data_IF_525226363835
#
_entry.id   IF_525226363835
#
_cell.length_a   1.000
_cell.length_b   1.000
_cell.length_c   1.000
_cell.angle_alpha   90.00
_cell.angle_beta   90.00
_cell.angle_gamma   90.00
#
_symmetry.space_group_name_H-M   'P 1'
#
loop_
_entity.id
_entity.type
_entity.pdbx_description
1 polymer ?
#
# COMPACT_ATOMS: atom_id res chain seq x y z
N UNK A 1 15.23 7.31 9.96
CA UNK A 1 15.43 5.98 10.68
C UNK A 1 15.95 5.55 8.84
N UNK A 2 16.79 4.27 8.77
CA UNK A 2 16.67 3.70 7.45
C UNK A 2 15.37 3.28 6.96
N UNK A 3 15.16 3.56 5.50
CA UNK A 3 14.20 2.73 5.23
C UNK A 3 13.82 1.24 5.16
N UNK A 4 13.17 0.61 5.66
CA UNK A 4 12.63 -0.74 5.65
C UNK A 4 11.70 -1.09 3.82
N UNK A 5 12.39 -2.52 3.49
CA UNK A 5 11.30 -2.87 2.43
C UNK A 5 10.19 -4.08 2.69
N UNK A 6 9.58 -3.80 1.83
CA UNK A 6 8.19 -4.50 1.90
C UNK A 6 8.00 -4.95 0.43
N UNK A 7 7.22 -6.00 0.04
CA UNK A 7 6.90 -6.56 -0.91
C UNK A 7 5.10 -6.88 -0.97
N UNK A 8 4.89 -6.75 -2.57
CA UNK A 8 2.86 -6.96 -2.62
C UNK A 8 3.35 -7.80 -3.33
N UNK A 9 2.62 -8.86 -3.36
CA UNK A 9 2.27 -9.89 -4.29
C UNK A 9 0.44 -10.38 -4.19
N UNK A 10 0.10 -10.23 -5.71
CA UNK A 10 -0.96 -10.71 -5.81
C UNK A 10 -1.49 -12.37 -5.40
N UNK A 11 -2.76 -12.08 -4.65
CA UNK A 11 -3.16 -13.64 -4.29
C UNK A 11 -3.84 -13.76 -5.78
N UNK A 12 -3.05 -14.27 -6.13
CA UNK A 12 -3.71 -14.86 -8.05
C UNK A 12 -3.71 -16.20 -7.41
N UNK A 13 -4.36 -17.21 -8.19
CA UNK A 13 -4.44 -18.62 -8.18
C UNK A 13 -3.02 -19.30 -8.93
N UNK A 14 -2.36 -20.31 -8.72
CA UNK A 14 -2.53 -20.76 -7.40
C UNK A 14 -1.74 -20.97 -6.43
N UNK A 15 -2.69 -20.55 -4.81
CA UNK A 15 -1.93 -19.90 -4.24
C UNK A 15 -0.91 -20.29 -3.48
N UNK A 16 -0.24 -21.86 -3.89
CA UNK A 16 1.33 -22.10 -3.36
C UNK A 16 2.14 -20.63 -3.73
N UNK A 17 1.79 -20.38 -4.81
CA UNK A 17 2.90 -19.35 -5.98
C UNK A 17 3.06 -18.30 -5.06
N UNK A 18 1.81 -18.05 -4.26
CA UNK A 18 1.61 -16.62 -3.79
C UNK A 18 2.43 -16.84 -1.81
N UNK A 19 2.71 -18.21 -1.59
CA UNK A 19 3.64 -18.34 -0.53
C UNK A 19 4.97 -18.36 -0.69
N UNK A 20 5.69 -19.08 -1.72
CA UNK A 20 6.66 -19.25 -2.38
C UNK A 20 7.08 -17.90 -2.79
N UNK A 21 6.82 -16.88 -2.94
CA UNK A 21 7.28 -15.40 -3.89
C UNK A 21 7.34 -14.54 -2.02
N UNK A 22 6.31 -14.99 -0.84
CA UNK A 22 6.67 -14.47 0.19
C UNK A 22 7.49 -14.76 0.92
N UNK A 23 7.85 -16.30 1.00
CA UNK A 23 9.06 -16.94 1.54
C UNK A 23 10.61 -16.82 0.85
N UNK A 24 10.36 -16.41 -0.12
CA UNK A 24 11.46 -15.97 -1.23
C UNK A 24 11.79 -14.87 -0.79
N UNK A 25 10.73 -13.60 -0.67
CA UNK A 25 11.26 -12.47 -0.27
C UNK A 25 11.66 -12.42 0.93
N UNK A 26 10.50 -13.27 2.30
CA UNK A 26 11.96 -13.37 3.74
C UNK A 26 12.76 -13.66 3.50
N UNK A 27 13.20 -14.27 2.81
CA UNK A 27 14.91 -14.83 2.47
C UNK A 27 15.90 -14.08 2.17
N UNK A 28 15.33 -12.78 1.18
CA UNK A 28 15.61 -12.14 0.35
C UNK A 28 16.09 -11.10 1.46
N UNK A 29 14.97 -11.02 2.59
CA UNK A 29 15.54 -9.70 3.50
C UNK A 29 14.26 -8.75 3.34
N UNK A 30 13.42 -9.05 3.12
CA UNK A 30 12.23 -8.32 3.18
C UNK A 30 11.59 -8.50 4.66
N UNK A 31 11.28 -7.06 4.79
CA UNK A 31 10.87 -7.25 6.10
C UNK A 31 9.08 -6.96 6.25
N UNK A 32 8.22 -6.99 5.24
CA UNK A 32 6.97 -6.67 4.85
C UNK A 32 6.56 -7.42 4.12
N UNK A 33 5.56 -8.23 4.17
CA UNK A 33 5.30 -8.61 2.65
C UNK A 33 3.25 -8.10 2.92
N UNK A 34 3.29 -8.17 1.83
CA UNK A 34 1.35 -7.67 1.81
C UNK A 34 0.64 -7.88 0.38
N UNK A 35 -0.21 -8.02 0.57
CA UNK A 35 -1.51 -8.44 -0.97
C UNK A 35 -2.50 -7.84 -1.12
N UNK A 36 -3.11 -7.46 -2.21
CA UNK A 36 -4.59 -6.95 -2.66
C UNK A 36 -5.59 -7.81 -1.80
N UNK A 37 -7.08 -6.69 -1.66
CA UNK A 37 -8.14 -6.99 -1.29
C UNK A 37 -9.25 -7.30 -2.09
N UNK A 38 -9.10 -7.59 -3.37
CA UNK A 38 -10.48 -7.26 -4.40
C UNK A 38 -10.81 -9.16 -4.71
N UNK A 39 -11.79 -9.32 -3.70
CA UNK A 39 -12.11 -10.83 -3.61
C UNK A 39 -12.95 -11.13 -5.10
N UNK A 40 -13.02 -10.02 -6.10
CA UNK A 40 -13.62 -10.51 -7.74
C UNK A 40 -12.63 -10.59 -8.81
N UNK A 41 -11.70 -10.06 -8.07
CA UNK A 41 -10.29 -10.09 -9.41
C UNK A 41 -9.53 -11.20 -9.05
N UNK A 42 -9.57 -11.49 -7.86
CA UNK A 42 -8.71 -12.45 -6.84
C UNK A 42 -8.91 -13.47 -5.83
N UNK A 43 -7.88 -14.32 -5.37
CA UNK A 43 -8.37 -15.18 -4.52
C UNK A 43 -9.09 -14.46 -3.36
N UNK A 44 -10.10 -14.68 -2.34
CA UNK A 44 -9.89 -14.12 -0.58
C UNK A 44 -8.70 -14.48 -0.15
N UNK A 45 -8.55 -13.13 0.12
CA UNK A 45 -7.20 -13.00 1.08
C UNK A 45 -6.85 -13.15 2.46
N UNK A 46 -7.74 -13.26 2.99
CA UNK A 46 -7.58 -13.44 4.63
C UNK A 46 -6.86 -15.03 4.70
N UNK A 47 -7.97 -16.01 4.06
CA UNK A 47 -7.07 -17.50 4.11
C UNK A 47 -5.74 -17.53 3.75
N UNK A 48 -5.24 -16.64 2.74
CA UNK A 48 -4.25 -16.52 2.19
C UNK A 48 -3.21 -15.93 3.17
N UNK A 49 -3.53 -14.47 3.93
CA UNK A 49 -2.74 -14.21 5.02
C UNK A 49 -2.86 -14.78 6.35
N UNK A 50 -3.55 -16.00 6.69
CA UNK A 50 -3.43 -17.16 7.66
C UNK A 50 -1.90 -17.97 7.29
N UNK A 51 -2.20 -18.89 5.90
CA UNK A 51 -1.16 -19.21 5.39
C UNK A 51 0.10 -18.99 5.42
N UNK A 52 0.36 -17.43 4.78
CA UNK A 52 1.51 -17.44 4.94
C UNK A 52 1.93 -16.60 6.33
N UNK A 53 0.72 -16.10 6.95
CA UNK A 53 1.11 -15.97 8.43
C UNK A 53 2.11 -17.50 9.16
N UNK A 54 1.87 -18.50 8.98
CA UNK A 54 2.35 -19.93 9.07
C UNK A 54 3.56 -19.93 8.16
N UNK A 55 3.75 -19.83 7.38
CA UNK A 55 4.92 -20.10 6.48
C UNK A 55 6.32 -19.16 6.43
N UNK A 56 5.78 -17.69 7.00
CA UNK A 56 6.84 -16.56 7.24
C UNK A 56 7.20 -16.82 8.43
N UNK A 57 8.50 -16.91 9.15
CA UNK A 57 9.28 -16.49 10.22
C UNK A 57 9.00 -14.81 11.11
N UNK A 58 9.74 -13.98 10.06
CA UNK A 58 9.76 -12.70 11.14
C UNK A 58 9.11 -11.55 10.29
N UNK A 59 8.67 -11.93 8.78
CA UNK A 59 7.79 -10.41 8.45
C UNK A 59 6.83 -10.66 8.44
N UNK A 60 6.53 -9.07 8.92
CA UNK A 60 5.05 -8.51 8.72
C UNK A 60 4.28 -8.56 7.75
N UNK A 61 2.77 -8.95 7.92
CA UNK A 61 1.96 -9.12 6.79
C UNK A 61 0.88 -8.41 7.06
N UNK A 62 0.51 -8.13 5.74
CA UNK A 62 -0.86 -7.06 5.62
C UNK A 62 -2.08 -7.17 4.38
N UNK A 63 -2.62 -5.90 4.23
CA UNK A 63 -2.90 -5.93 2.79
C UNK A 63 -2.55 -4.89 2.52
N UNK A 64 -2.14 -4.39 1.43
CA UNK A 64 -2.30 -2.97 0.69
C UNK A 64 -2.97 -2.45 -0.77
N UNK A 65 -4.20 -2.38 -0.68
CA UNK A 65 -4.49 -2.45 1.00
C UNK A 65 -6.30 -3.07 0.87
N UNK A 66 -6.86 -3.13 2.33
CA UNK A 66 -8.19 -4.02 2.41
C UNK A 66 -9.28 -2.49 2.74
N UNK A 67 -10.33 -2.99 2.88
CA UNK A 67 -11.68 -1.64 2.76
C UNK A 67 -12.65 -1.82 4.07
N UNK A 68 -13.32 -1.10 4.54
CA UNK A 68 -14.62 -1.73 5.50
C UNK A 68 -15.93 -1.72 4.77
N UNK A 69 -15.79 -1.74 3.58
CA UNK A 69 -17.38 -1.56 2.39
C UNK A 69 -17.45 -3.21 1.99
N UNK A 70 -16.20 -3.69 1.77
CA UNK A 70 -16.75 -5.35 1.63
C UNK A 70 -16.68 -6.78 2.38
N UNK A 71 -16.08 -6.27 3.31
CA UNK A 71 -16.54 -7.02 4.81
C UNK A 71 -17.19 -6.33 5.61
N UNK A 72 -18.26 -6.41 6.63
CA UNK A 72 -18.53 -5.54 7.88
C UNK A 72 -17.51 -5.40 8.82
N UNK A 73 -17.32 -3.94 9.46
CA UNK A 73 -16.30 -3.46 9.90
C UNK A 73 -15.53 -4.39 11.48
N UNK A 74 -16.87 -4.97 12.36
CA UNK A 74 -16.16 -5.49 13.33
C UNK A 74 -15.71 -7.11 12.51
N UNK A 75 -15.91 -7.56 11.87
CA UNK A 75 -15.73 -8.79 11.59
C UNK A 75 -14.20 -8.91 10.31
N UNK A 76 -13.63 -7.41 9.77
CA UNK A 76 -12.34 -7.14 9.49
C UNK A 76 -11.77 -7.25 10.55
N UNK A 77 -12.07 -6.27 11.75
CA UNK A 77 -10.96 -6.37 13.05
C UNK A 77 -10.87 -7.59 13.49
N UNK A 78 -11.84 -8.56 13.85
CA UNK A 78 -11.56 -9.68 14.71
C UNK A 78 -10.88 -10.66 13.47
N UNK A 79 -10.85 -10.70 12.34
CA UNK A 79 -9.82 -10.81 11.26
C UNK A 79 -8.48 -11.13 11.12
N UNK A 80 -7.94 -9.40 11.51
CA UNK A 80 -7.11 -9.32 12.01
C UNK A 80 -6.46 -9.18 13.39
N UNK A 81 -7.54 -9.01 14.57
CA UNK A 81 -6.86 -9.78 15.54
C UNK A 81 -6.90 -11.64 15.99
N UNK A 82 -7.59 -12.49 15.10
CA UNK A 82 -7.28 -13.24 15.15
C UNK A 82 -6.04 -13.59 14.03
N UNK A 83 -5.45 -12.84 13.42
CA UNK A 83 -4.28 -13.32 12.24
C UNK A 83 -3.22 -12.82 12.84
N UNK A 84 -3.20 -12.04 13.71
CA UNK A 84 -2.16 -11.17 14.73
C UNK A 84 -1.95 -12.39 15.56
N UNK A 85 -2.75 -12.88 16.22
CA UNK A 85 -2.48 -14.17 16.98
C UNK A 85 -1.68 -15.38 16.34
N UNK A 86 -2.23 -15.92 15.34
CA UNK A 86 -1.57 -16.74 14.35
C UNK A 86 -0.14 -16.52 14.06
N UNK A 87 0.23 -14.53 13.71
CA UNK A 87 1.94 -14.70 13.48
C UNK A 87 2.16 -14.46 14.36
N UNK A 88 2.01 -14.66 15.78
CA UNK A 88 2.74 -14.31 16.79
C UNK A 88 3.21 -12.99 16.96
N UNK A 89 2.12 -12.23 16.69
CA UNK A 89 1.73 -10.37 16.56
C UNK A 89 2.50 -9.65 15.27
N UNK A 90 2.70 -10.34 14.35
CA UNK A 90 3.00 -9.72 12.73
C UNK A 90 2.37 -8.93 11.86
N UNK A 91 0.90 -8.71 12.27
CA UNK A 91 0.23 -8.16 11.39
C UNK A 91 -0.01 -6.81 11.40
N UNK A 92 0.18 -6.03 10.77
CA UNK A 92 -0.46 -4.88 9.89
C UNK A 92 -1.17 -4.20 9.33
N UNK A 93 -2.00 -3.40 9.55
CA UNK A 93 -3.42 -3.21 8.54
C UNK A 93 -3.01 -2.24 7.54
N UNK A 94 -2.88 -2.19 6.06
CA UNK A 94 -3.44 -1.13 5.10
C UNK A 94 -4.62 -1.24 5.04
N UNK A 95 -5.39 -0.17 4.64
CA UNK A 95 -6.60 0.35 5.11
C UNK A 95 -6.98 1.16 3.64
N UNK A 96 -8.30 1.68 2.65
CA UNK A 96 -8.37 2.33 2.04
C UNK A 96 -10.18 2.12 1.86
N UNK A 97 -10.65 3.15 1.03
CA UNK A 97 -11.86 3.47 0.68
C UNK A 97 -12.96 2.44 0.17
N UNK A 98 -12.17 1.61 -0.50
CA UNK A 98 -12.46 0.40 -1.80
C UNK A 98 -12.91 1.08 -3.10
N UNK A 99 -11.91 1.39 -3.84
CA UNK A 99 -12.11 1.46 -5.20
C UNK A 99 -11.77 0.23 -6.10
N UNK A 100 -10.78 -0.43 -6.80
CA UNK A 100 -11.36 -2.05 -7.22
C UNK A 100 -12.11 -2.91 -6.62
N UNK A 101 -12.02 -3.37 -5.82
CA UNK A 101 -13.02 -4.06 -4.51
C UNK A 101 -15.00 -4.05 -4.65
N UNK A 102 -14.94 -2.49 -4.55
CA UNK A 102 -15.91 -1.91 -4.72
C UNK A 102 -16.77 -2.13 -6.15
N UNK A 103 -15.96 -1.08 -6.49
CA UNK A 103 -16.38 -0.92 -8.34
C UNK A 103 -16.88 -1.99 -9.51
N UNK A 104 -15.62 -3.29 -9.02
CA UNK A 104 -16.45 -4.51 -9.43
C UNK A 104 -17.58 -5.19 -9.11
N UNK A 105 -18.05 -4.97 -7.86
CA UNK A 105 -19.47 -5.17 -7.88
C UNK A 105 -20.15 -3.69 -7.96
N UNK A 106 -20.31 -3.35 -9.12
CA UNK A 106 -21.47 -2.44 -8.60
C UNK A 106 -20.83 -1.34 -7.65
N UNK A 107 -20.56 -0.98 -6.45
CA UNK A 107 -20.16 -0.10 -5.82
C UNK A 107 -19.22 0.84 -5.74
N UNK A 108 -20.08 2.46 -5.28
CA UNK A 108 -19.19 3.23 -4.90
C UNK A 108 -18.08 3.14 -3.54
N UNK A 109 -17.04 3.82 -3.41
CA UNK A 109 -15.92 3.90 -2.74
C UNK A 109 -16.41 4.13 -1.60
N UNK A 110 -16.30 3.47 -0.08
CA UNK A 110 -17.29 4.05 1.40
C UNK A 110 -16.84 5.65 1.49
N UNK A 111 -18.31 6.38 2.04
CA UNK A 111 -18.13 7.33 2.04
C UNK A 111 -17.13 7.94 3.19
N UNK A 112 -16.98 9.45 3.04
CA UNK A 112 -15.44 9.75 3.90
C UNK A 112 -15.82 9.46 5.48
N UNK A 113 -17.36 10.34 5.69
CA UNK A 113 -17.71 9.86 7.19
C UNK A 113 -17.68 8.67 7.93
N UNK A 114 -18.41 7.35 7.15
CA UNK A 114 -18.76 6.23 7.20
C UNK A 114 -17.06 5.65 7.44
N UNK A 115 -16.01 6.11 6.42
CA UNK A 115 -14.90 5.76 6.11
C UNK A 115 -14.12 5.85 7.48
N UNK A 116 -13.71 7.43 7.95
CA UNK A 116 -13.33 7.36 9.51
C UNK A 116 -14.55 6.95 10.34
N UNK A 117 -15.55 6.55 10.79
CA UNK A 117 -15.72 6.03 12.07
C UNK A 117 -15.76 4.61 11.65
N UNK A 118 -15.63 3.60 10.75
CA UNK A 118 -15.03 2.37 10.46
C UNK A 118 -13.91 2.24 11.02
N UNK A 119 -12.50 3.14 10.53
CA UNK A 119 -11.45 3.23 11.02
C UNK A 119 -11.24 3.36 12.13
N UNK A 120 -11.69 4.34 12.94
CA UNK A 120 -11.80 4.52 14.46
C UNK A 120 -12.22 3.23 15.25
N UNK A 121 -13.55 2.93 15.13
CA UNK A 121 -13.75 1.48 15.41
C UNK A 121 -13.36 0.22 15.41
N UNK A 122 -12.23 0.18 13.94
CA UNK A 122 -11.63 -1.26 13.44
C UNK A 122 -10.68 -0.99 14.33
N UNK A 123 -9.33 0.36 14.44
CA UNK A 123 -8.13 0.39 15.16
C UNK A 123 -8.16 -0.33 16.61
N UNK A 124 -9.35 0.15 17.70
CA UNK A 124 -9.24 0.08 19.11
C UNK A 124 -10.01 -1.32 18.90
N UNK A 125 -10.88 -2.04 18.13
CA UNK A 125 -11.21 -3.30 18.15
C UNK A 125 -10.31 -4.37 18.51
N UNK A 126 -9.28 -4.30 17.05
CA UNK A 126 -8.43 -5.16 16.88
C UNK A 126 -7.81 -5.76 18.03
N UNK A 127 -7.10 -4.15 18.65
CA UNK A 127 -6.45 -4.38 19.82
C UNK A 127 -7.22 -4.34 20.68
N UNK A 128 -7.92 -4.92 20.90
CA UNK A 128 -9.24 -5.27 22.05
C UNK A 128 -9.34 -4.37 22.92
N UNK A 129 -9.60 -3.24 22.41
CA UNK A 129 -10.26 -2.09 23.21
C UNK A 129 -11.87 -2.24 23.02
N UNK A 130 -12.42 -1.55 24.32
CA UNK A 130 -14.00 -1.72 23.91
C UNK A 130 -14.28 -0.42 23.32
N UNK A 131 -15.38 -0.98 22.67
CA UNK A 131 -15.88 -0.08 21.21
C UNK A 131 -17.26 0.26 21.32
N UNK A 132 -17.83 1.40 21.29
CA UNK A 132 -19.08 1.84 21.25
C UNK A 132 -19.58 1.79 19.31
N UNK A 133 -20.30 0.63 19.06
CA UNK A 133 -20.67 0.01 17.55
C UNK A 133 -22.25 -0.04 16.97
N UNK A 134 -23.06 0.90 16.77
CA UNK A 134 -24.57 0.55 16.58
C UNK A 134 -25.05 0.62 17.60
N UNK A 135 -24.52 1.55 18.98
CA UNK A 135 -25.40 1.49 19.98
C UNK A 135 -25.24 0.11 20.61
N UNK A 136 -23.89 -0.32 20.40
CA UNK A 136 -23.71 -1.63 21.75
C UNK A 136 -22.03 -1.77 22.19
N UNK A 137 -21.92 -1.66 23.01
CA UNK A 137 -20.32 -1.90 23.84
C UNK A 137 -19.91 -3.27 23.30
N UNK A 138 -18.82 -3.30 22.61
CA UNK A 138 -17.98 -4.57 22.04
C UNK A 138 -16.96 -4.85 22.08
N UNK A 139 -16.42 -5.58 22.78
CA UNK A 139 -14.79 -5.59 23.16
C UNK A 139 -14.68 -7.58 22.68
N UNK A 140 -13.42 -7.73 21.76
CA UNK A 140 -12.47 -8.99 21.84
C UNK A 140 -11.95 -9.58 22.69
N UNK A 141 -12.39 -9.69 23.55
CA UNK A 141 -12.09 -10.20 24.89
C UNK A 141 -10.34 -10.94 24.88
N UNK A 142 -10.47 -11.91 23.62
CA UNK A 142 -9.59 -13.07 23.89
C UNK A 142 -8.73 -12.01 22.56
N UNK A 143 -8.54 -10.61 21.79
CA UNK A 143 -7.50 -10.13 21.65
C UNK A 143 -6.62 -9.86 22.20
N UNK A 144 -5.31 -9.81 21.70
CA UNK A 144 -3.77 -9.18 22.83
C UNK A 144 -3.59 -7.53 22.27
N UNK A 145 -3.43 -7.27 22.95
CA UNK A 145 -3.10 -5.50 23.20
C UNK A 145 -1.60 -5.43 23.10
N UNK A 146 -0.92 -6.28 22.98
CA UNK A 146 0.72 -6.08 22.18
C UNK A 146 1.40 -6.83 21.57
N UNK A 147 2.39 -6.64 20.43
CA UNK A 147 2.16 -5.39 20.30
C UNK A 147 1.13 -4.93 19.37
N UNK A 148 0.83 -3.99 19.39
CA UNK A 148 -0.74 -3.34 18.70
C UNK A 148 -0.45 -3.68 17.57
N UNK A 149 -2.13 -3.78 16.51
CA UNK A 149 -1.51 -3.54 14.88
C UNK A 149 -1.30 -2.03 14.81
N UNK A 150 -0.72 -1.79 13.71
CA UNK A 150 -0.59 -0.55 13.59
C UNK A 150 -2.04 -0.55 11.98
N UNK A 151 -2.60 0.65 11.79
CA UNK A 151 -3.40 0.93 10.98
C UNK A 151 -3.01 2.24 9.59
N UNK A 152 -2.65 1.81 8.53
CA UNK A 152 -2.19 2.65 7.40
C UNK A 152 -3.14 3.09 6.56
N UNK A 153 -3.24 4.56 6.61
CA UNK A 153 -4.28 4.75 5.90
C UNK A 153 -3.61 5.21 4.26
N UNK A 154 -4.64 4.35 3.28
CA UNK A 154 -4.23 4.78 1.54
C UNK A 154 -5.52 6.34 1.37
N UNK A 155 -4.56 7.30 0.68
CA UNK A 155 -5.31 8.24 0.18
C UNK A 155 -4.18 8.70 -0.38
N UNK A 156 -4.98 9.57 -1.32
CA UNK A 156 -4.30 10.68 -2.00
C UNK A 156 -4.91 12.21 -2.05
N UNK A 157 -6.52 12.39 -1.76
CA UNK A 157 -7.14 13.54 -1.80
C UNK A 157 -6.93 14.28 -0.32
N UNK A 158 -7.52 15.23 -0.20
CA UNK A 158 -7.04 16.25 1.27
C UNK A 158 -8.03 15.60 2.03
N UNK A 159 -9.14 14.72 1.82
CA UNK A 159 -9.86 14.90 2.45
C UNK A 159 -9.72 13.30 3.28
N UNK A 160 -9.16 12.32 2.45
CA UNK A 160 -8.67 11.08 2.77
C UNK A 160 -7.62 11.42 4.02
N UNK A 161 -6.82 12.45 3.28
CA UNK A 161 -5.40 12.59 4.23
C UNK A 161 -5.61 13.08 5.27
N UNK A 162 -6.37 14.18 5.47
CA UNK A 162 -6.79 14.41 6.89
C UNK A 162 -7.28 13.37 7.44
N UNK A 163 -7.84 12.56 7.26
CA UNK A 163 -8.68 10.82 7.69
C UNK A 163 -7.46 10.46 8.71
N UNK A 164 -6.46 10.31 6.99
CA UNK A 164 -5.40 9.26 7.66
C UNK A 164 -4.19 10.17 8.81
N UNK A 165 -3.94 11.31 8.89
CA UNK A 165 -3.49 12.56 9.82
C UNK A 165 -4.50 12.50 11.74
N UNK A 166 -5.79 11.90 11.22
CA UNK A 166 -6.22 11.93 12.52
C UNK A 166 -6.67 10.48 13.00
N UNK A 167 -6.40 9.21 12.48
CA UNK A 167 -6.73 8.46 12.89
C UNK A 167 -5.54 7.23 12.91
N UNK A 168 -4.94 7.32 11.64
CA UNK A 168 -3.47 6.19 10.66
C UNK A 168 -2.86 6.40 12.16
N UNK A 169 -1.76 5.55 11.77
CA UNK A 169 -0.55 5.29 12.26
C UNK A 169 0.43 5.32 11.17
N UNK A 170 0.29 5.75 9.90
CA UNK A 170 1.07 6.66 8.71
C UNK A 170 0.03 6.24 8.05
N UNK A 171 0.46 6.43 6.32
CA UNK A 171 0.15 7.21 5.02
C UNK A 171 0.85 5.87 4.09
N UNK A 172 -0.03 5.03 3.40
CA UNK A 172 -0.12 4.65 2.06
C UNK A 172 -0.24 5.40 0.69
N UNK A 173 0.92 5.29 -0.08
CA UNK A 173 0.97 6.39 -0.81
C UNK A 173 1.95 5.31 -2.08
N UNK A 174 0.47 5.18 -3.17
CA UNK A 174 0.65 4.26 -4.50
C UNK A 174 1.37 4.99 -5.72
N UNK A 175 2.93 5.40 -5.51
CA UNK A 175 3.62 6.27 -6.53
C UNK A 175 5.15 6.19 -5.70
N UNK A 176 6.20 6.50 -6.58
CA UNK A 176 7.90 7.25 -5.94
C UNK A 176 8.32 8.15 -6.33
N UNK A 177 7.41 9.06 -6.65
CA UNK A 177 7.54 10.75 -6.65
C UNK A 177 7.83 11.14 -5.83
N UNK A 178 8.97 11.94 -4.92
CA UNK A 178 9.17 12.63 -4.02
C UNK A 178 8.27 14.23 -3.95
N UNK A 179 8.06 14.86 -4.73
CA UNK A 179 7.63 15.69 -4.59
C UNK A 179 5.94 15.92 -4.02
N UNK A 180 5.38 14.76 -4.89
CA UNK A 180 4.22 13.95 -4.65
C UNK A 180 3.67 13.26 -2.91
N UNK A 181 4.71 12.68 -2.71
CA UNK A 181 4.72 12.39 -0.94
C UNK A 181 5.30 12.97 -0.53
N UNK A 182 5.80 14.35 -0.49
CA UNK A 182 6.21 15.64 0.37
C UNK A 182 5.17 16.30 0.41
N UNK A 183 3.78 16.40 -0.49
CA UNK A 183 2.75 17.28 -0.06
C UNK A 183 1.32 16.26 0.27
N UNK A 184 1.18 15.24 0.01
CA UNK A 184 0.67 13.88 0.61
C UNK A 184 0.81 14.28 2.11
N UNK A 185 1.99 14.06 2.76
CA UNK A 185 2.52 14.01 4.18
C UNK A 185 2.29 15.00 5.18
N UNK A 186 2.78 16.18 4.13
CA UNK A 186 2.51 17.92 4.77
C UNK A 186 1.17 17.94 5.32
N UNK A 187 0.61 17.25 4.28
CA UNK A 187 -1.57 17.40 4.61
C UNK A 187 -2.20 16.85 5.33
N UNK A 188 -1.36 15.43 5.06
CA UNK A 188 -1.37 14.32 6.50
C UNK A 188 -1.34 14.88 7.80
N UNK A 189 -0.22 15.23 8.40
CA UNK A 189 0.89 15.45 9.22
C UNK A 189 0.25 17.20 9.55
N UNK A 190 -0.40 18.08 8.75
CA UNK A 190 -1.32 19.56 9.69
C UNK A 190 -2.29 18.61 9.84
N UNK A 191 -2.97 17.84 10.12
CA UNK A 191 -4.37 17.28 10.09
C UNK A 191 -4.01 16.47 11.46
N UNK A 192 -3.05 15.89 11.53
CA UNK A 192 -2.54 15.38 13.04
C UNK A 192 -2.28 16.04 14.06
N UNK A 193 -1.52 16.99 13.64
CA UNK A 193 -1.46 18.55 14.45
C UNK A 193 -2.78 19.01 14.99
N UNK A 194 -3.19 19.24 14.50
CA UNK A 194 -4.60 19.82 14.37
C UNK A 194 -5.64 18.94 15.36
N UNK A 195 -5.66 17.63 15.48
CA UNK A 195 -5.88 16.92 16.10
C UNK A 195 -5.63 16.37 17.60
N UNK A 196 -4.31 17.21 17.54
CA UNK A 196 -3.36 17.28 18.89
C UNK A 196 -2.52 15.74 18.84
N UNK A 197 -2.34 15.34 17.99
CA UNK A 197 -1.13 14.17 17.89
C UNK A 197 -0.14 14.90 17.29
N UNK A 198 1.33 13.55 17.55
CA UNK A 198 2.51 14.21 17.31
C UNK A 198 2.45 13.97 15.37
N UNK A 199 2.72 15.49 14.56
CA UNK A 199 2.71 14.77 13.05
C UNK A 199 4.21 14.01 12.74
N UNK A 200 4.97 13.65 13.26
CA UNK A 200 6.38 13.19 13.53
C UNK A 200 6.14 11.40 13.31
N UNK A 201 5.13 11.35 14.49
CA UNK A 201 4.69 9.86 14.76
C UNK A 201 3.85 9.41 13.08
N UNK A 202 3.63 10.01 12.26
CA UNK A 202 3.37 9.13 10.83
C UNK A 202 3.93 8.55 10.12
N UNK A 203 3.86 7.62 9.91
CA UNK A 203 4.77 6.63 8.85
C UNK A 203 4.49 6.90 7.36
N UNK A 204 5.20 7.05 6.19
CA UNK A 204 5.32 7.41 5.22
C UNK A 204 5.34 6.01 4.33
N UNK A 205 4.18 5.65 4.31
CA UNK A 205 4.73 4.35 3.75
C UNK A 205 4.20 4.26 2.19
N UNK A 206 5.47 3.95 1.03
CA UNK A 206 4.96 3.75 -0.40
C UNK A 206 4.99 2.47 -1.13
N UNK A 207 4.53 2.39 -2.23
CA UNK A 207 4.68 1.23 -2.88
C UNK A 207 4.29 1.46 -4.85
N UNK A 208 5.61 1.30 -5.18
CA UNK A 208 5.13 1.14 -6.72
C UNK A 208 5.99 -0.37 -7.45
N UNK A 209 5.78 0.01 -8.25
CA UNK A 209 6.70 -1.50 -9.43
C UNK A 209 7.83 -0.89 -9.22
N UNK A 210 8.88 -2.26 -9.05
CA UNK A 210 10.31 -2.11 -9.75
C UNK A 210 10.88 -2.72 -10.09
N UNK A 211 11.55 -2.47 -11.12
CA UNK A 211 12.41 -3.64 -12.53
C UNK A 211 14.03 -3.17 -12.55
N UNK A 212 14.42 -4.17 -11.51
CA UNK A 212 16.15 -3.53 -11.72
C UNK A 212 16.91 -4.76 -13.46
N UNK A 213 17.81 -3.48 -13.99
CA UNK A 213 17.59 -3.66 -15.41
C UNK A 213 18.41 -3.10 -16.35
N UNK A 214 19.37 -3.19 -16.71
CA UNK A 214 19.90 -2.96 -17.63
C UNK A 214 19.29 -2.48 -18.84
N UNK A 215 18.04 -2.57 -19.70
CA UNK A 215 17.26 -2.56 -20.47
C UNK A 215 16.29 -1.84 -19.57
N UNK A 216 16.10 -0.40 -19.79
CA UNK A 216 15.75 0.67 -19.38
C UNK A 216 14.18 0.36 -19.90
N UNK A 217 14.35 0.46 -21.52
CA UNK A 217 12.85 0.59 -22.34
C UNK A 217 11.87 -0.87 -21.48
N UNK A 218 12.62 -1.87 -21.60
CA UNK A 218 11.81 -3.14 -21.23
C UNK A 218 11.43 -2.82 -19.81
N UNK A 219 12.07 -2.41 -19.09
CA UNK A 219 11.86 -2.09 -17.81
C UNK A 219 10.67 -1.37 -17.78
N UNK A 220 10.52 -0.17 -18.71
CA UNK A 220 9.56 0.76 -18.46
C UNK A 220 7.82 -0.05 -19.25
N UNK A 221 7.95 -0.60 -20.10
CA UNK A 221 6.99 -1.43 -20.45
C UNK A 221 6.62 -2.48 -19.51
N UNK A 222 7.32 -3.27 -18.38
CA UNK A 222 6.52 -3.97 -17.20
C UNK A 222 5.99 -3.21 -16.51
N UNK A 223 6.45 -2.26 -16.07
CA UNK A 223 5.85 -1.14 -14.89
C UNK A 223 4.86 -0.23 -15.74
N UNK A 224 4.41 0.06 -16.91
CA UNK A 224 3.57 0.91 -17.37
C UNK A 224 2.41 0.93 -16.84
N UNK A 225 1.54 -0.31 -16.43
CA UNK A 225 0.32 -0.61 -15.83
C UNK A 225 0.27 0.02 -14.72
N UNK A 226 1.06 0.68 -13.92
CA UNK A 226 1.21 1.01 -12.57
C UNK A 226 0.75 2.63 -12.74
N UNK A 227 1.35 3.59 -12.99
CA UNK A 227 0.54 4.86 -13.45
C UNK A 227 -0.77 5.15 -14.05
N UNK A 228 -0.94 4.06 -15.06
CA UNK A 228 -2.16 4.08 -15.57
C UNK A 228 -3.24 3.35 -14.51
N UNK A 229 -2.75 2.75 -13.33
CA UNK A 229 -3.39 2.15 -12.33
C UNK A 229 -3.98 3.27 -11.28
N UNK A 230 -2.62 4.04 -11.19
CA UNK A 230 -2.94 5.03 -9.90
C UNK A 230 -3.92 6.24 -10.65
N UNK A 231 -3.98 6.35 -12.01
CA UNK A 231 -4.87 7.82 -13.03
C UNK A 231 -6.45 7.36 -12.00
N UNK A 232 -7.06 6.22 -11.67
CA UNK A 232 -8.00 6.07 -11.38
C UNK A 232 -8.16 6.94 -10.28
N UNK A 233 -7.68 6.90 -8.98
CA UNK A 233 -7.26 8.21 -7.79
C UNK A 233 -7.31 9.41 -8.16
N UNK A 234 -6.78 9.68 -9.29
CA UNK A 234 -6.28 10.84 -10.18
C UNK A 234 -7.51 11.27 -10.59
N UNK A 235 -8.60 10.20 -11.42
CA UNK A 235 -9.00 11.09 -12.13
C UNK A 235 -10.81 11.20 -10.79
N UNK A 236 -10.65 10.54 -9.83
CA UNK A 236 -11.47 10.84 -8.64
C UNK A 236 -11.59 12.04 -7.96
N UNK A 237 -9.98 12.37 -7.81
CA UNK A 237 -9.72 13.69 -7.32
C UNK A 237 -10.23 14.89 -8.32
N UNK A 238 -9.84 15.11 -9.72
CA UNK A 238 -10.33 15.95 -10.33
C UNK A 238 -11.76 15.82 -10.33
N UNK A 239 -12.75 14.48 -10.58
CA UNK A 239 -14.08 14.92 -10.49
C UNK A 239 -15.03 15.79 -8.95
N UNK A 240 -13.47 15.41 -8.11
CA UNK A 240 -14.48 16.25 -6.70
C UNK A 240 -14.07 17.74 -6.78
N UNK A 241 -12.65 17.86 -6.94
CA UNK A 241 -11.96 19.30 -6.61
C UNK A 241 -11.79 20.12 -7.86
N UNK A 242 -11.96 19.45 -8.93
CA UNK A 242 -11.38 20.29 -10.60
C UNK A 242 -10.16 20.05 -10.70
N UNK A 243 -10.03 20.77 -11.66
CA UNK A 243 -8.73 20.80 -12.77
C UNK A 243 -7.41 21.64 -11.89
N UNK A 244 -8.56 23.11 -11.38
CA UNK A 244 -7.94 23.91 -11.20
C UNK A 244 -7.66 24.09 -9.22
N UNK A 245 -8.02 23.02 -8.25
CA UNK A 245 -7.31 23.04 -7.20
C UNK A 245 -6.17 22.63 -6.82
N UNK A 246 -5.46 22.90 -5.50
CA UNK A 246 -4.51 22.65 -5.15
C UNK A 246 -3.79 21.18 -4.72
N UNK A 247 -4.38 20.59 -5.79
CA UNK A 247 -3.30 19.51 -5.95
C UNK A 247 -2.47 19.97 -6.73
N UNK A 248 -0.92 19.38 -7.17
CA UNK A 248 0.17 19.00 -8.01
C UNK A 248 0.01 18.94 -9.20
N UNK A 249 0.13 19.61 -9.98
CA UNK A 249 -0.13 19.49 -11.71
C UNK A 249 0.80 18.48 -12.03
N UNK A 250 2.00 17.88 -10.92
CA UNK A 250 2.81 16.85 -11.19
C UNK A 250 1.83 15.66 -11.35
N UNK A 251 0.70 15.69 -10.46
CA UNK A 251 0.04 14.50 -10.21
C UNK A 251 -1.69 14.52 -10.64
N UNK A 252 -1.61 15.52 -11.67
CA UNK A 252 -3.00 16.12 -11.98
C UNK A 252 -2.63 15.61 -13.90
N UNK A 253 -1.89 16.37 -14.59
CA UNK A 253 -1.81 16.89 -15.31
C UNK A 253 -1.10 15.34 -16.72
N UNK A 254 -0.50 14.13 -15.62
CA UNK A 254 -0.22 13.23 -16.67
C UNK A 254 -1.81 12.09 -17.51
N UNK A 255 -2.75 12.52 -16.52
CA UNK A 255 -4.09 11.75 -16.60
C UNK A 255 -5.20 12.45 -18.43
N UNK A 256 -4.56 14.03 -18.72
CA UNK A 256 -5.22 14.65 -19.52
C UNK A 256 -5.38 13.48 -21.04
N UNK A 257 -4.28 13.00 -21.32
CA UNK A 257 -4.32 12.09 -22.49
C UNK A 257 -5.42 10.89 -22.51
N UNK A 258 -5.52 10.23 -21.04
CA UNK A 258 -6.68 8.94 -20.62
C UNK A 258 -8.00 8.78 -21.39
N UNK A 259 -8.48 7.68 -21.97
CA UNK A 259 -9.09 7.73 -22.39
C UNK A 259 -10.25 6.27 -21.64
N UNK A 260 -10.10 5.44 -21.65
CA UNK A 260 -10.57 4.64 -20.54
C UNK A 260 -9.62 3.66 -19.44
N UNK A 261 -10.39 2.78 -18.86
CA UNK A 261 -9.48 2.14 -17.83
C UNK A 261 -10.38 0.71 -17.76
N UNK A 262 -9.77 -0.16 -17.97
CA UNK A 262 -10.00 -1.40 -17.67
C UNK A 262 -10.09 -2.28 -16.34
N UNK A 263 -11.47 -2.81 -15.91
CA UNK A 263 -10.71 -3.21 -14.26
C UNK A 263 -10.09 -5.25 -15.00
N UNK A 264 -10.79 -5.70 -15.85
CA UNK A 264 -10.40 -6.92 -16.50
C UNK A 264 -8.64 -7.09 -16.31
N UNK A 265 -7.84 -6.17 -16.58
CA UNK A 265 -6.38 -6.10 -16.99
C UNK A 265 -6.14 -4.89 -15.63
N UNK A 266 -6.68 -4.87 -14.63
CA UNK A 266 -5.90 -4.47 -13.48
C UNK A 266 -4.70 -4.79 -12.52
N UNK A 267 -3.62 -4.03 -12.99
CA UNK A 267 -2.46 -4.46 -12.17
C UNK A 267 -2.35 -5.76 -13.05
N UNK A 268 -1.76 -5.76 -14.26
CA UNK A 268 -1.09 -6.37 -15.51
C UNK A 268 -0.74 -5.80 -16.74
N UNK A 269 0.99 -6.12 -16.88
CA UNK A 269 1.80 -6.37 -17.44
C UNK A 269 1.34 -5.92 -19.54
N UNK A 270 1.75 -5.22 -19.90
CA UNK A 270 0.65 -4.97 -21.28
C UNK A 270 -0.76 -4.59 -21.58
N UNK A 271 -0.89 -4.33 -20.26
CA UNK A 271 -2.87 -3.39 -20.26
C UNK A 271 -2.98 -1.91 -21.59
N UNK A 272 -3.81 -2.98 -22.18
CA UNK A 272 -3.90 -1.49 -23.36
C UNK A 272 -4.26 -0.29 -22.77
N UNK A 273 -5.02 -0.26 -21.72
CA UNK A 273 -5.58 0.82 -20.92
C UNK A 273 -4.05 2.28 -20.49
N UNK A 274 -3.03 1.26 -20.42
CA UNK A 274 -1.71 2.17 -20.46
C UNK A 274 -1.52 2.95 -21.33
N UNK A 275 -1.23 3.05 -22.77
CA UNK A 275 -0.80 3.03 -23.76
C UNK A 275 -0.73 4.53 -23.49
N UNK A 276 -1.41 5.99 -23.10
CA UNK A 276 -1.18 6.67 -22.41
C UNK A 276 -0.08 7.47 -21.64
N UNK A 277 0.28 6.33 -20.90
CA UNK A 277 1.52 6.76 -19.82
C UNK A 277 3.05 7.11 -20.42
N UNK A 278 3.59 7.95 -20.28
CA UNK A 278 4.79 7.86 -21.12
C UNK A 278 5.99 7.84 -20.27
N UNK A 279 7.16 7.70 -20.95
CA UNK A 279 8.24 6.69 -20.36
C UNK A 279 8.92 7.61 -18.92
N UNK A 280 8.49 9.05 -19.08
CA UNK A 280 8.66 10.11 -18.33
C UNK A 280 7.72 10.07 -16.79
N UNK A 281 6.57 9.69 -17.17
CA UNK A 281 5.78 8.96 -15.85
C UNK A 281 5.97 7.99 -15.36
N UNK A 282 6.75 6.82 -15.90
CA UNK A 282 7.03 5.52 -15.34
C UNK A 282 7.96 5.88 -14.64
N UNK A 283 8.98 6.69 -15.05
CA UNK A 283 10.39 7.00 -14.25
C UNK A 283 10.17 8.19 -13.48
N UNK A 284 9.46 8.73 -13.06
CA UNK A 284 8.52 9.38 -11.80
C UNK A 284 8.47 8.24 -10.69
N UNK A 285 6.66 7.61 -11.61
CA UNK A 285 6.26 6.82 -10.64
C UNK A 285 6.70 6.03 -10.00
N UNK A 286 7.89 4.66 -10.51
CA UNK A 286 8.40 3.55 -10.03
C UNK A 286 10.05 3.59 -9.82
N UNK A 287 10.34 2.29 -9.97
CA UNK A 287 11.42 2.62 -9.87
C UNK A 287 12.36 1.47 -10.11
N UNK A 288 13.25 1.99 -11.41
CA UNK A 288 13.83 1.23 -12.22
C UNK A 288 14.73 1.47 -12.82
N UNK A 289 15.24 0.71 -13.82
CA UNK A 289 16.79 0.81 -14.14
C UNK A 289 17.88 -0.40 -13.58
N UNK A 290 19.19 0.08 -13.59
CA UNK A 290 20.48 -0.49 -13.03
C UNK A 290 19.51 -0.96 -11.53
N UNK A 291 20.75 -1.87 -10.72
CA UNK A 291 20.79 -1.27 -9.06
C UNK A 291 21.13 0.04 -8.84
N UNK A 292 21.81 0.56 -9.57
CA UNK A 292 22.47 1.97 -8.70
C UNK A 292 21.43 2.67 -9.25
N UNK A 293 20.88 2.57 -10.52
CA UNK A 293 19.76 4.19 -10.67
C UNK A 293 18.35 3.44 -9.17
N UNK A 294 18.02 1.94 -9.33
CA UNK A 294 17.04 1.99 -7.99
C UNK A 294 18.02 2.17 -6.68
N UNK A 295 18.95 2.39 -6.48
CA UNK A 295 19.51 2.60 -5.10
C UNK A 295 19.42 4.29 -5.03
N UNK A 296 19.77 5.26 -6.47
CA UNK A 296 19.91 6.19 -6.15
C UNK A 296 18.45 6.87 -5.70
N UNK A 297 17.53 6.40 -6.30
CA UNK A 297 16.03 6.41 -6.63
C UNK A 297 15.31 6.44 -4.99
N UNK A 298 16.18 5.01 -4.47
CA UNK A 298 15.30 4.83 -3.81
C UNK A 298 16.24 6.07 -2.12
N UNK A 299 17.38 6.23 -2.26
CA UNK A 299 18.24 7.41 -1.34
C UNK A 299 16.93 8.86 -1.39
N UNK A 300 16.48 9.04 -2.56
CA UNK A 300 16.02 10.38 -2.98
C UNK A 300 14.78 10.39 -2.38
N UNK A 301 13.92 9.12 -1.89
CA UNK A 301 12.81 8.66 -1.13
C UNK A 301 12.98 8.64 -0.07
N UNK A 302 14.05 7.96 0.40
CA UNK A 302 14.33 8.17 2.07
C UNK A 302 14.70 9.97 2.65
N UNK A 303 15.46 10.53 1.78
CA UNK A 303 15.75 11.62 1.88
C UNK A 303 14.58 12.12 1.91
N UNK A 304 13.13 12.25 1.51
CA UNK A 304 12.12 13.08 1.41
C UNK A 304 10.88 12.32 2.86
N UNK A 305 11.67 11.57 3.39
CA UNK A 305 10.85 10.79 4.71
C UNK A 305 9.57 9.71 4.55
N UNK A 306 10.55 8.65 3.57
CA UNK A 306 9.92 7.77 3.34
C UNK A 306 10.58 6.46 4.41
N UNK A 307 9.56 6.03 5.31
CA UNK A 307 10.27 4.65 6.30
C UNK A 307 9.95 3.35 5.48
N UNK A 308 8.75 3.03 4.80
CA UNK A 308 8.99 2.14 3.69
C UNK A 308 8.40 1.69 2.57
N UNK A 309 9.72 1.33 1.74
CA UNK A 309 9.19 0.97 -0.16
C UNK A 309 8.45 -0.10 0.09
N UNK A 310 7.45 -0.16 -0.81
CA UNK A 310 7.06 -1.85 -1.34
C UNK A 310 7.28 -1.76 -2.77
N UNK A 311 7.81 -3.04 -3.02
CA UNK A 311 8.38 -3.38 -4.68
C UNK A 311 6.32 -4.32 -4.70
N UNK A 312 5.81 -3.62 -5.79
CA UNK A 312 5.03 -4.22 -6.43
C UNK A 312 5.60 -5.47 -7.16
N UNK A 313 4.84 -6.29 -6.83
CA UNK A 313 5.56 -7.61 -8.03
C UNK A 313 4.44 -8.23 -8.90
N UNK A 314 4.32 -7.28 -9.52
CA UNK A 314 3.46 -7.64 -10.64
C UNK A 314 4.32 -6.90 -12.17
N UNK A 315 5.50 -7.81 -12.31
CA UNK A 315 6.35 -7.50 -12.97
C UNK A 315 6.37 -9.00 -13.73
N UNK A 316 7.50 -9.50 -15.42
CA UNK A 316 7.52 -10.46 -15.52
C UNK A 316 9.16 -11.12 -14.43
N UNK A 317 9.75 -12.24 -14.45
CA UNK A 317 11.02 -12.47 -13.63
C UNK A 317 10.72 -11.88 -12.07
N UNK A 318 9.79 -12.25 -11.55
CA UNK A 318 9.88 -11.76 -10.03
C UNK A 318 10.96 -12.47 -9.08
N UNK A 319 11.04 -13.80 -9.63
CA UNK A 319 11.87 -14.04 -8.47
C UNK A 319 13.84 -13.32 -8.83
N UNK A 320 13.85 -13.20 -10.34
CA UNK A 320 15.20 -12.01 -10.06
C UNK A 320 14.87 -10.57 -9.51
N UNK A 321 13.40 -9.92 -9.55
CA UNK A 321 13.73 -9.03 -8.75
C UNK A 321 14.04 -9.42 -6.67
N UNK A 322 13.21 -10.04 -6.62
CA UNK A 322 13.51 -10.14 -5.46
C UNK A 322 14.88 -10.61 -4.99
N UNK A 323 15.53 -11.15 -5.79
CA UNK A 323 16.83 -11.52 -5.76
C UNK A 323 17.99 -10.80 -5.52
N UNK A 324 17.67 -9.78 -6.94
CA UNK A 324 18.35 -8.57 -6.96
C UNK A 324 17.99 -7.73 -5.52
N UNK A 325 17.07 -7.45 -4.85
CA UNK A 325 17.08 -6.69 -3.81
C UNK A 325 17.42 -6.68 -3.15
N UNK A 326 18.09 -8.30 -2.41
CA UNK A 326 18.47 -8.88 -1.06
C UNK A 326 19.90 -9.24 -1.52
N UNK A 327 20.44 -9.05 -3.04
CA UNK A 327 21.91 -9.38 -3.14
C UNK A 327 22.73 -7.67 -3.17
N UNK A 328 21.60 -6.77 -4.17
CA UNK A 328 22.03 -5.51 -4.25
C UNK A 328 21.80 -4.37 -3.79
N UNK A 329 20.48 -4.30 -3.20
CA UNK A 329 20.03 -3.30 -2.92
C UNK A 329 19.75 -3.19 -1.61
N UNK A 330 18.76 -3.99 -0.83
CA UNK A 330 18.51 -3.77 0.62
C UNK A 330 19.66 -3.81 1.90
N UNK A 331 20.92 -4.26 1.09
CA UNK A 331 22.12 -4.50 2.38
C UNK A 331 22.48 -2.77 2.42
N UNK A 332 22.52 -2.08 1.10
CA UNK A 332 22.96 -0.89 1.19
C UNK A 332 21.94 0.31 2.13
N UNK A 333 21.10 -0.25 2.69
CA UNK A 333 19.92 1.04 3.61
C UNK A 333 20.37 -0.21 5.06
N UNK A 334 20.74 -1.01 5.15
CA UNK A 334 20.69 -1.98 6.43
C UNK A 334 22.11 -0.97 7.00
N UNK A 335 21.49 -0.23 8.31
CA UNK A 335 22.62 0.44 8.70
C UNK A 335 23.76 -0.57 9.39
N UNK A 336 24.79 0.67 9.70
CA UNK A 336 26.18 -0.16 9.72
C UNK A 336 25.58 -0.79 11.16
N UNK A 337 26.35 -2.41 11.58
CA UNK A 337 25.80 -2.89 12.50
C UNK A 337 26.54 -2.17 13.76
N UNK A 338 25.90 -1.95 14.73
CA UNK A 338 26.01 -1.19 15.87
C UNK A 338 27.23 -1.54 16.73
N UNK A 339 28.29 -0.72 16.61
CA UNK A 339 29.61 -1.81 17.07
C UNK A 339 30.00 -1.45 18.54
#
# INVERSE_FOLDING_TARGET
MAISFGVTVLPDPPYPRFLELLTLAEEQGFEYGWTYDSHILWQESIPLLALAATATKTMKLGHFVTNPGTREPTVLASAYATLHDISGGRMVMGIGRGDSARRVIGQQPVKMAEFEESLRMIKDFMNGEKVDWNGKELELTWASKEPPIPLYVAGYGPKALAVAGRVGDGVIIQLADPAIIQWIMATARASAEKEGRDPDALECIIGAPSKVSDDLAQAREEVRWFPAMVSNHVMDLIERYGWDSDIPSELTDFVKARKFYDYKDHSRVGAAHGEFVTDEICDRFCVIGSADDCTKKLRELESVGVDQFNVYLMTNAQEETLAAYGRDIIPQFAGAPAS
#
